data_IF_934965040092
#
_entry.id   IF_934965040092
#
_cell.length_a   1.000
_cell.length_b   1.000
_cell.length_c   1.000
_cell.angle_alpha   90.00
_cell.angle_beta   90.00
_cell.angle_gamma   90.00
#
_symmetry.space_group_name_H-M   'P 1'
#
loop_
_entity.id
_entity.type
_entity.pdbx_description
1 polymer ?
#
# COMPACT_ATOMS: atom_id res chain seq x y z
N UNK A 1 9.99 -9.38 1.82
CA UNK A 1 9.85 -8.98 0.68
C UNK A 1 8.96 -9.76 0.27
N UNK A 2 7.55 -9.15 -0.80
CA UNK A 2 6.54 -9.78 -0.98
C UNK A 2 6.39 -8.86 -2.38
N UNK A 3 5.56 -9.98 -3.11
CA UNK A 3 4.81 -9.77 -4.52
C UNK A 3 3.98 -9.07 -4.55
N UNK A 4 2.90 -7.93 -5.19
CA UNK A 4 1.84 -7.28 -5.14
C UNK A 4 0.65 -8.57 -5.71
N UNK A 5 1.14 -9.46 -6.65
CA UNK A 5 0.25 -10.20 -6.92
C UNK A 5 0.36 -11.31 -5.85
N UNK A 6 0.48 -11.68 -4.90
CA UNK A 6 0.66 -11.83 -3.76
C UNK A 6 -0.16 -11.42 -2.76
N UNK A 7 -0.76 -10.16 -2.55
CA UNK A 7 -1.33 -9.56 -1.83
C UNK A 7 -2.84 -9.80 -1.72
N UNK A 8 -3.77 -10.53 -1.21
CA UNK A 8 -5.16 -10.68 -1.60
C UNK A 8 -5.99 -10.64 0.05
N UNK A 9 -7.34 -10.68 -0.08
CA UNK A 9 -7.94 -11.11 1.62
C UNK A 9 -7.44 -11.92 2.32
N UNK A 10 -7.24 -13.08 1.31
CA UNK A 10 -6.42 -14.27 2.39
C UNK A 10 -5.51 -14.09 2.88
N UNK A 11 -3.95 -13.72 2.42
CA UNK A 11 -3.23 -13.40 2.97
C UNK A 11 -3.37 -12.45 4.11
N UNK A 12 -4.25 -11.41 3.81
CA UNK A 12 -4.47 -9.99 4.77
C UNK A 12 -5.21 -10.93 6.14
N UNK A 13 -6.08 -11.88 5.46
CA UNK A 13 -6.82 -12.32 6.94
C UNK A 13 -5.54 -13.82 7.59
N UNK A 14 -5.13 -14.09 7.04
CA UNK A 14 -3.98 -15.14 7.76
C UNK A 14 -3.43 -14.36 8.45
N UNK A 15 -2.33 -12.79 7.96
CA UNK A 15 -2.12 -12.28 8.94
C UNK A 15 -2.52 -11.82 10.34
N UNK A 16 -3.56 -11.57 10.09
CA UNK A 16 -4.56 -11.23 11.07
C UNK A 16 -4.95 -11.97 12.19
N UNK A 17 -5.53 -12.97 11.71
CA UNK A 17 -5.30 -13.98 12.54
C UNK A 17 -3.63 -14.47 13.52
N UNK A 18 -3.06 -14.16 12.91
CA UNK A 18 -1.61 -14.27 13.36
C UNK A 18 -1.55 -13.16 14.88
N UNK A 19 -2.10 -12.52 14.28
CA UNK A 19 -1.72 -11.41 15.48
C UNK A 19 -2.66 -11.15 16.61
N UNK A 20 -2.39 -11.51 17.93
CA UNK A 20 -3.16 -11.77 18.89
C UNK A 20 -4.50 -10.53 19.11
N UNK A 21 -5.01 -10.34 19.17
CA UNK A 21 -6.14 -9.27 19.58
C UNK A 21 -5.36 -8.68 20.73
N UNK A 22 -4.81 -7.39 20.11
CA UNK A 22 -4.07 -6.38 21.94
C UNK A 22 -3.82 -5.37 20.93
N UNK A 23 -3.54 -4.20 21.78
CA UNK A 23 -3.07 -3.39 21.52
C UNK A 23 -1.75 -2.99 20.74
N UNK A 24 -1.08 -4.25 21.87
CA UNK A 24 0.51 -4.28 21.90
C UNK A 24 0.89 -4.42 20.37
N UNK A 25 0.04 -4.98 19.59
CA UNK A 25 0.75 -5.99 18.28
C UNK A 25 0.68 -4.61 16.83
N UNK A 26 2.11 -5.03 17.06
CA UNK A 26 2.46 -3.93 15.60
C UNK A 26 1.62 -4.16 14.31
N UNK A 27 0.82 -3.42 13.41
CA UNK A 27 0.22 -3.62 12.18
C UNK A 27 1.91 -4.79 11.28
N UNK A 28 1.39 -5.63 10.23
CA UNK A 28 2.26 -6.10 9.46
C UNK A 28 2.84 -5.09 8.71
N UNK A 29 4.32 -5.16 8.16
CA UNK A 29 5.04 -4.72 7.67
C UNK A 29 5.53 -5.46 6.41
N UNK A 30 5.38 -5.19 5.20
CA UNK A 30 5.62 -5.89 4.59
C UNK A 30 6.83 -4.71 3.17
N UNK A 31 7.06 -5.44 2.81
CA UNK A 31 8.00 -4.69 1.32
C UNK A 31 7.89 -5.53 0.09
N UNK A 32 7.84 -4.32 -1.17
CA UNK A 32 7.74 -4.75 -2.19
C UNK A 32 8.64 -3.83 -3.27
N UNK A 33 9.46 -4.53 -3.96
CA UNK A 33 9.81 -3.82 -4.68
C UNK A 33 10.01 -3.64 -6.54
N UNK A 34 10.91 -2.45 -7.15
CA UNK A 34 10.44 -2.05 -8.37
C UNK A 34 9.18 -2.37 -8.82
N UNK A 35 8.16 -1.45 -7.97
CA UNK A 35 6.88 -1.39 -8.17
C UNK A 35 6.24 -0.06 -8.67
N UNK A 36 5.56 -0.23 -10.44
CA UNK A 36 5.27 1.15 -10.69
C UNK A 36 4.00 1.61 -10.24
N UNK A 37 4.23 3.46 -9.80
CA UNK A 37 3.40 4.36 -9.55
C UNK A 37 2.24 4.80 -11.00
N UNK A 38 0.94 4.25 -11.00
CA UNK A 38 0.07 5.07 -11.42
C UNK A 38 -1.11 6.02 -11.08
N UNK A 39 -1.70 6.81 -11.85
CA UNK A 39 -2.88 7.64 -11.03
C UNK A 39 -2.87 8.37 -9.75
N UNK A 40 -1.20 9.03 -9.46
CA UNK A 40 -0.98 9.84 -8.01
C UNK A 40 -2.01 10.51 -8.37
N UNK A 41 -2.43 11.32 -7.08
CA UNK A 41 -3.32 12.09 -6.93
C UNK A 41 -2.99 12.73 -5.22
N UNK A 42 -2.89 13.89 -5.06
CA UNK A 42 -3.26 14.62 -3.42
C UNK A 42 -5.07 14.67 -3.31
N UNK A 43 -5.00 13.83 -2.19
CA UNK A 43 -6.31 13.67 -1.60
C UNK A 43 -6.14 14.21 0.22
N UNK A 44 -7.07 14.77 0.44
CA UNK A 44 -7.43 15.19 1.59
C UNK A 44 -6.98 16.62 1.93
N UNK A 45 -5.96 16.39 3.04
CA UNK A 45 -5.24 17.89 3.59
C UNK A 45 -3.85 17.86 2.92
N UNK A 46 -3.05 16.52 2.81
CA UNK A 46 -2.01 16.50 1.93
C UNK A 46 -1.58 14.85 1.89
N UNK A 47 -2.59 14.11 1.79
CA UNK A 47 -2.13 12.98 1.53
C UNK A 47 -1.78 11.91 -0.06
N UNK A 48 -1.10 11.48 -0.12
CA UNK A 48 -1.05 11.00 -1.43
C UNK A 48 -1.28 9.29 -1.86
N UNK A 49 -2.38 9.40 -2.83
CA UNK A 49 -3.52 8.47 -3.29
C UNK A 49 -2.79 7.42 -4.72
N UNK A 50 -2.48 6.82 -4.53
CA UNK A 50 -1.47 6.32 -5.84
C UNK A 50 -2.43 4.39 -5.84
N UNK A 51 -1.70 4.11 -7.31
CA UNK A 51 -2.17 2.90 -8.07
C UNK A 51 -0.75 2.09 -7.77
N UNK A 52 -0.25 1.08 -7.52
CA UNK A 52 1.27 0.15 -7.27
C UNK A 52 0.26 -1.23 -7.99
N UNK A 53 1.65 -0.77 -9.59
CA UNK A 53 1.52 -1.88 -10.26
C UNK A 53 2.72 -2.99 -10.86
N UNK A 54 2.54 -4.02 -10.79
CA UNK A 54 3.57 -5.19 -11.02
C UNK A 54 3.35 -6.02 -11.58
N UNK A 55 3.78 -6.91 -12.54
CA UNK A 55 3.35 -8.28 -13.18
C UNK A 55 1.92 -7.89 -13.15
N UNK A 56 0.85 -7.67 -13.79
CA UNK A 56 -0.13 -7.31 -14.08
C UNK A 56 -1.11 -7.41 -12.90
N UNK A 57 -0.69 -6.88 -11.54
CA UNK A 57 -1.29 -7.15 -10.46
C UNK A 57 -1.08 -5.22 -10.00
N UNK A 58 -2.47 -5.21 -9.40
CA UNK A 58 -2.52 -3.76 -9.24
C UNK A 58 -3.13 -3.51 -7.78
N UNK A 59 -2.80 -2.20 -7.10
CA UNK A 59 -3.90 -2.32 -5.55
C UNK A 59 -3.59 -1.14 -5.53
N UNK A 60 -4.66 -0.43 -4.67
CA UNK A 60 -4.90 1.33 -4.04
C UNK A 60 -3.76 1.08 -2.90
N UNK A 61 -3.13 2.40 -3.30
CA UNK A 61 -2.22 2.62 -1.89
C UNK A 61 -2.49 4.64 -1.65
N UNK A 62 -1.90 4.72 -0.12
CA UNK A 62 -2.42 5.24 0.72
C UNK A 62 -0.94 5.88 1.44
N UNK A 63 -0.30 7.30 1.09
CA UNK A 63 0.72 7.34 1.96
C UNK A 63 0.54 9.10 2.61
N UNK A 64 0.17 9.05 3.73
CA UNK A 64 -0.43 9.83 4.14
C UNK A 64 1.13 11.12 4.63
N UNK A 65 0.56 12.26 4.62
CA UNK A 65 1.12 13.76 4.55
C UNK A 65 2.35 13.30 3.54
N UNK A 66 2.43 12.86 2.63
CA UNK A 66 3.11 13.16 1.53
C UNK A 66 2.61 13.60 0.30
N UNK A 67 1.69 14.13 0.26
CA UNK A 67 1.38 14.78 -0.73
C UNK A 67 2.17 15.66 -1.77
N UNK A 68 3.50 16.44 -1.11
CA UNK A 68 4.68 16.97 -1.93
C UNK A 68 5.11 16.08 -2.69
N UNK A 69 5.19 14.75 -3.10
CA UNK A 69 6.04 13.95 -3.63
C UNK A 69 5.11 13.19 -4.75
N UNK A 70 3.91 14.28 -4.99
CA UNK A 70 3.35 14.40 -6.29
C UNK A 70 4.19 13.78 -7.46
N UNK A 71 4.67 14.82 -8.22
CA UNK A 71 5.56 14.85 -8.91
C UNK A 71 6.78 14.08 -9.16
N UNK A 72 7.49 13.86 -8.34
CA UNK A 72 8.22 12.90 -7.78
C UNK A 72 8.51 11.67 -8.24
N UNK A 73 6.70 11.14 -7.77
CA UNK A 73 6.64 9.72 -7.88
C UNK A 73 5.86 9.21 -9.24
N UNK A 74 5.10 9.96 -10.21
CA UNK A 74 4.53 10.45 -11.09
C UNK A 74 5.56 9.66 -12.59
N UNK A 75 4.61 7.96 -12.78
CA UNK A 75 5.73 7.79 -13.51
C UNK A 75 6.40 6.70 -13.22
N UNK A 76 6.69 7.19 -12.34
CA UNK A 76 8.31 6.70 -11.70
C UNK A 76 7.57 4.77 -10.50
N UNK A 77 9.14 4.54 -10.62
CA UNK A 77 8.93 2.50 -10.40
C UNK A 77 9.52 3.37 -8.72
N UNK A 78 9.15 2.28 -7.46
CA UNK A 78 9.43 2.66 -6.03
C UNK A 78 9.96 1.21 -5.51
N UNK A 79 10.77 1.12 -4.46
CA UNK A 79 10.80 0.12 -3.86
C UNK A 79 9.92 0.61 -2.64
N UNK A 80 8.89 0.01 -1.93
CA UNK A 80 7.68 0.30 -0.81
C UNK A 80 7.66 -0.24 0.07
N UNK A 81 7.63 -0.20 1.52
CA UNK A 81 7.14 -0.73 2.82
C UNK A 81 5.92 0.17 3.14
N UNK A 82 4.93 -0.66 3.42
CA UNK A 82 3.79 -0.83 3.50
C UNK A 82 2.78 -1.52 4.49
N UNK A 83 1.96 -1.59 4.99
CA UNK A 83 0.83 -2.20 5.78
C UNK A 83 -0.23 -2.42 5.12
N UNK A 84 -0.71 -3.43 4.87
CA UNK A 84 -1.91 -4.07 4.25
C UNK A 84 -2.92 -3.51 5.06
N UNK A 85 -4.07 -3.32 4.50
CA UNK A 85 -5.75 -2.94 4.82
C UNK A 85 -6.70 -3.59 4.38
N UNK A 86 -7.62 -3.64 4.85
CA UNK A 86 -8.83 -4.23 4.00
C UNK A 86 -10.05 -2.59 5.02
N UNK A 87 -10.49 -2.08 3.50
CA UNK A 87 -11.14 -1.31 3.61
C UNK A 87 -12.91 -2.18 3.38
N UNK A 88 -13.54 -1.51 4.28
CA UNK A 88 -15.03 -1.79 4.41
C UNK A 88 -15.72 -0.81 4.23
N UNK A 89 -16.89 -1.39 3.38
CA UNK A 89 -18.15 -0.34 3.19
C UNK A 89 -19.02 -0.92 1.99
N UNK A 90 -20.49 -0.34 2.48
CA UNK A 90 -21.72 -0.47 1.94
C UNK A 90 -22.04 -2.12 1.66
N UNK A 91 -21.00 -3.11 2.31
CA UNK A 91 -20.97 -4.85 2.10
C UNK A 91 -19.92 -5.12 1.49
N UNK A 92 -19.23 -4.06 0.84
CA UNK A 92 -17.67 -4.37 0.07
C UNK A 92 -16.89 -4.44 0.75
N UNK A 93 -15.44 -5.08 0.41
CA UNK A 93 -13.98 -5.10 0.86
C UNK A 93 -13.22 -4.93 0.06
N UNK A 94 -12.21 -3.86 0.38
CA UNK A 94 -10.75 -4.00 -0.73
C UNK A 94 -9.87 -3.60 0.31
N UNK A 95 -8.55 -3.77 -0.74
CA UNK A 95 -6.99 -3.95 -0.32
C UNK A 95 -6.73 -2.69 -0.53
N UNK A 96 -6.23 -1.79 0.75
CA UNK A 96 -5.71 -0.72 0.31
C UNK A 96 -4.03 -0.99 1.31
N UNK A 97 -3.44 -0.33 0.84
CA UNK A 97 -1.49 -0.67 1.60
C UNK A 97 -1.62 1.08 2.03
N UNK A 98 -1.62 1.13 3.08
CA UNK A 98 -0.47 1.84 3.98
C UNK A 98 0.35 1.93 3.72
N UNK A 99 1.25 3.09 2.95
CA UNK A 99 2.39 3.17 2.69
C UNK A 99 3.34 3.64 3.64
N UNK A 100 4.40 3.41 4.54
CA UNK A 100 4.94 4.03 5.49
C UNK A 100 5.87 4.20 4.64
N UNK A 101 6.67 4.18 4.00
CA UNK A 101 8.07 4.59 3.32
C UNK A 101 8.39 4.21 1.53
N UNK A 102 8.83 4.73 1.37
CA UNK A 102 9.45 4.32 -0.51
C UNK A 102 11.21 4.67 -0.71
N UNK A 103 11.35 4.43 -1.19
CA UNK A 103 12.53 4.20 -2.00
C UNK A 103 12.46 4.97 -3.71
N UNK A 104 12.52 5.79 -4.34
CA UNK A 104 12.38 6.14 -5.74
C UNK A 104 13.80 5.69 -6.43
N UNK A 105 13.46 4.79 -6.95
CA UNK A 105 14.51 3.63 -8.17
C UNK A 105 14.41 5.21 -9.64
N UNK A 106 16.15 5.07 -9.84
CA UNK A 106 15.92 6.13 -10.78
C UNK A 106 16.15 5.29 -12.29
#
# INVERSE_FOLDING_TARGET
ECHLQDINLDLINQITRLAPFGCENPEPILCARNIKVSSPAVVGHNHLKMRLTSNGASVNAIWFGMGKYLSAINGANLDVVFSPQINYWNGSSDIQLKMKDAAILA
#
